data_IF_395439953726
#
_entry.id   IF_395439953726
#
_cell.length_a   1.000
_cell.length_b   1.000
_cell.length_c   1.000
_cell.angle_alpha   90.00
_cell.angle_beta   90.00
_cell.angle_gamma   90.00
#
_symmetry.space_group_name_H-M   'P 1'
#
loop_
_entity.id
_entity.type
_entity.pdbx_description
1 polymer ?
#
# COMPACT_ATOMS: atom_id res chain seq x y z
N UNK A 1 34.47 2.61 10.82
CA UNK A 1 35.16 2.54 11.79
C UNK A 1 36.51 1.55 11.73
N UNK A 2 36.28 0.63 11.05
CA UNK A 2 37.23 -0.55 10.73
C UNK A 2 38.41 0.30 9.78
N UNK A 3 38.12 1.10 9.13
CA UNK A 3 38.97 1.75 8.18
C UNK A 3 40.37 2.88 8.98
N UNK A 4 39.63 3.05 9.84
CA UNK A 4 40.07 3.91 10.95
C UNK A 4 41.50 3.15 11.52
N UNK A 5 41.00 1.98 11.95
CA UNK A 5 41.90 0.81 12.32
C UNK A 5 43.15 0.89 11.73
N UNK A 6 42.76 0.23 10.07
CA UNK A 6 43.54 0.08 9.71
C UNK A 6 44.87 1.11 9.50
N UNK A 7 44.42 2.61 9.12
CA UNK A 7 45.10 3.59 9.22
C UNK A 7 46.23 3.89 10.48
N UNK A 8 45.37 3.54 11.44
CA UNK A 8 46.33 3.55 12.84
C UNK A 8 47.07 2.63 12.81
N UNK A 9 46.85 1.31 12.33
CA UNK A 9 47.89 -0.03 12.48
C UNK A 9 48.86 0.63 11.43
N UNK A 10 48.88 1.15 9.96
CA UNK A 10 49.56 0.91 9.41
C UNK A 10 50.25 2.79 9.85
N UNK A 11 50.02 3.36 10.40
CA UNK A 11 51.17 4.37 11.02
C UNK A 11 51.95 3.76 12.47
N UNK A 12 51.40 2.95 13.25
CA UNK A 12 52.18 2.47 14.22
C UNK A 12 52.91 1.63 13.73
N UNK A 13 52.77 1.33 12.85
CA UNK A 13 54.16 -0.17 12.19
C UNK A 13 55.11 0.60 11.54
N UNK A 14 55.21 1.75 11.19
CA UNK A 14 55.98 2.75 10.49
C UNK A 14 56.12 1.93 8.63
N UNK A 15 55.18 1.26 8.77
CA UNK A 15 55.12 0.76 7.36
C UNK A 15 54.94 2.02 5.92
N UNK A 16 54.04 2.49 6.58
CA UNK A 16 53.62 4.25 5.74
C UNK A 16 54.93 4.57 5.11
N UNK A 17 56.04 4.14 5.57
CA UNK A 17 57.65 4.90 4.42
C UNK A 17 57.39 4.35 3.28
N UNK A 18 57.06 2.99 2.90
CA UNK A 18 57.09 2.30 1.32
C UNK A 18 56.16 2.76 0.25
N UNK A 19 55.08 3.48 1.09
CA UNK A 19 54.13 3.32 0.40
C UNK A 19 53.51 5.28 -0.14
N UNK A 20 54.08 5.43 -1.39
CA UNK A 20 54.08 6.67 -2.14
C UNK A 20 52.55 7.07 -1.48
N UNK A 21 52.58 8.50 -1.05
CA UNK A 21 51.63 9.46 0.10
C UNK A 21 50.77 9.92 -1.50
N UNK A 22 50.84 9.87 -2.34
CA UNK A 22 49.84 9.90 -3.58
C UNK A 22 48.71 8.56 -3.82
N UNK A 23 49.37 7.47 -3.34
CA UNK A 23 48.74 6.24 -3.47
C UNK A 23 47.18 6.47 -2.38
N UNK A 24 47.88 6.65 -1.31
CA UNK A 24 46.83 6.77 -0.16
C UNK A 24 45.66 7.69 -0.29
N UNK A 25 45.97 9.25 -1.04
CA UNK A 25 44.76 9.89 -1.47
C UNK A 25 44.47 9.29 -2.59
N UNK A 26 44.97 8.71 -3.09
CA UNK A 26 44.12 8.18 -4.75
C UNK A 26 42.69 6.94 -4.23
N UNK A 27 43.97 6.65 -3.37
CA UNK A 27 42.44 5.04 -2.61
C UNK A 27 41.72 5.86 -1.71
N UNK A 28 41.56 6.80 -0.78
CA UNK A 28 41.35 7.12 -0.27
C UNK A 28 39.84 7.77 -0.62
N UNK A 29 40.48 8.86 -2.12
CA UNK A 29 39.54 9.52 -3.11
C UNK A 29 38.09 8.13 -3.83
N UNK A 30 38.82 7.14 -4.40
CA UNK A 30 38.47 5.96 -4.75
C UNK A 30 36.69 5.46 -3.87
N UNK A 31 37.61 5.75 -2.42
CA UNK A 31 36.94 4.62 -1.60
C UNK A 31 35.49 5.71 -1.87
N UNK A 32 35.44 6.99 -1.24
CA UNK A 32 34.75 8.13 -1.30
C UNK A 32 33.41 7.70 -2.01
N UNK A 33 34.80 7.53 -3.23
CA UNK A 33 33.58 7.73 -4.80
C UNK A 33 32.50 6.58 -4.80
N UNK A 34 33.17 5.54 -4.53
CA UNK A 34 32.16 4.00 -4.82
C UNK A 34 31.58 4.51 -3.07
N UNK A 35 31.71 4.36 -1.99
CA UNK A 35 31.09 4.59 -0.85
C UNK A 35 29.59 5.40 -1.23
N UNK A 36 30.30 6.65 -1.45
CA UNK A 36 28.58 7.40 -2.03
C UNK A 36 27.55 6.50 -3.17
N UNK A 37 28.54 6.01 -4.45
CA UNK A 37 27.83 5.60 -5.07
C UNK A 37 26.92 4.45 -4.19
N UNK A 38 27.33 3.57 -3.72
CA UNK A 38 27.01 2.25 -3.11
C UNK A 38 25.79 2.72 -2.38
N UNK A 39 25.67 3.56 -1.51
CA UNK A 39 24.75 4.18 -0.96
C UNK A 39 23.47 4.62 -2.04
N UNK A 40 24.38 5.29 -2.58
CA UNK A 40 22.98 5.67 -3.85
C UNK A 40 21.92 4.64 -4.23
N UNK A 41 22.80 3.41 -4.69
CA UNK A 41 21.93 2.59 -5.65
C UNK A 41 21.34 1.58 -4.89
N UNK A 42 21.90 1.59 -3.44
CA UNK A 42 21.23 0.52 -2.26
C UNK A 42 20.11 1.33 -2.03
N UNK A 43 20.18 2.77 -2.00
CA UNK A 43 18.92 3.56 -1.89
C UNK A 43 17.94 3.36 -2.83
N UNK A 44 18.10 3.48 -4.44
CA UNK A 44 17.41 3.46 -5.27
C UNK A 44 16.55 2.06 -5.36
N UNK A 45 17.50 0.86 -5.08
CA UNK A 45 16.97 -0.35 -4.67
C UNK A 45 16.27 -0.71 -3.85
N UNK A 46 16.40 -0.48 -2.67
CA UNK A 46 15.66 -0.10 -1.11
C UNK A 46 14.08 0.27 -1.51
N UNK A 47 14.18 1.76 -2.68
CA UNK A 47 12.82 2.34 -2.36
C UNK A 47 11.83 1.19 -3.95
N UNK A 48 12.36 1.30 -4.79
CA UNK A 48 11.89 0.19 -5.69
C UNK A 48 11.42 -1.02 -5.18
N UNK A 49 12.09 -1.63 -4.57
CA UNK A 49 11.21 -3.15 -3.39
C UNK A 49 10.33 -2.76 -2.53
N UNK A 50 10.16 -1.46 -1.62
CA UNK A 50 9.42 -0.75 -0.33
C UNK A 50 8.34 -0.54 -1.05
N UNK A 51 8.22 0.38 -2.17
CA UNK A 51 6.94 1.05 -3.04
C UNK A 51 6.59 -0.32 -3.96
N UNK A 52 6.97 -1.17 -4.19
CA UNK A 52 5.94 -2.25 -4.80
C UNK A 52 5.31 -3.35 -4.11
N UNK A 53 5.55 -3.26 -2.54
CA UNK A 53 5.20 -4.51 -2.16
C UNK A 53 4.95 -4.89 -0.31
N UNK A 54 5.43 -3.83 -0.05
CA UNK A 54 4.92 -2.95 1.40
C UNK A 54 4.31 -2.08 2.12
N UNK A 55 4.08 -0.99 1.32
CA UNK A 55 3.29 0.07 1.29
C UNK A 55 1.72 0.54 0.78
N UNK A 56 1.74 -0.74 0.22
CA UNK A 56 0.18 -0.70 -0.59
C UNK A 56 -0.75 -1.28 0.73
N UNK A 57 -1.72 -0.43 1.04
CA UNK A 57 -2.91 -0.66 1.78
C UNK A 57 -3.87 -2.42 1.50
N UNK A 58 -4.16 -2.84 2.53
CA UNK A 58 -4.78 -3.90 2.09
C UNK A 58 -6.48 -3.68 1.56
N UNK A 59 -7.09 -3.44 0.65
CA UNK A 59 -7.82 -2.91 0.22
C UNK A 59 -9.06 -4.43 -0.46
N UNK A 60 -10.40 -4.36 0.21
CA UNK A 60 -11.43 -5.09 0.04
C UNK A 60 -12.58 -4.52 -0.92
N UNK A 61 -12.55 -5.05 -1.68
CA UNK A 61 -14.07 -4.81 -2.85
C UNK A 61 -15.24 -5.46 -2.43
N UNK A 62 -15.95 -4.03 -1.87
CA UNK A 62 -17.47 -4.60 -1.63
C UNK A 62 -18.36 -4.51 -2.99
N UNK A 63 -18.55 -5.12 -3.95
CA UNK A 63 -19.87 -5.42 -5.28
C UNK A 63 -21.23 -6.21 -5.01
N UNK A 64 -21.80 -5.70 -6.54
CA UNK A 64 -22.88 -6.91 -6.37
C UNK A 64 -22.06 -7.86 -7.82
N UNK A 65 -22.72 -8.91 -8.29
CA UNK A 65 -22.00 -9.34 -9.18
C UNK A 65 -21.98 -9.24 -10.57
N UNK A 66 -22.87 -8.13 -10.85
CA UNK A 66 -23.44 -7.63 -12.09
C UNK A 66 -21.75 -6.11 -12.09
N UNK A 67 -21.67 -5.78 -11.70
CA UNK A 67 -20.56 -4.92 -11.01
C UNK A 67 -19.31 -4.87 -10.78
N UNK A 68 -18.91 -6.17 -10.32
CA UNK A 68 -17.83 -6.48 -9.55
C UNK A 68 -16.18 -6.64 -10.50
N UNK A 69 -16.93 -7.24 -11.76
CA UNK A 69 -15.77 -7.05 -12.48
C UNK A 69 -15.56 -6.02 -13.44
N UNK A 70 -16.65 -5.17 -13.69
CA UNK A 70 -15.83 -3.66 -13.92
C UNK A 70 -14.99 -3.08 -13.06
N UNK A 71 -15.89 -3.23 -11.66
CA UNK A 71 -14.71 -2.71 -10.62
C UNK A 71 -13.53 -2.84 -10.55
N UNK A 72 -13.23 -4.26 -10.61
CA UNK A 72 -12.07 -4.79 -10.75
C UNK A 72 -11.21 -4.17 -11.98
N UNK A 73 -11.28 -4.28 -12.95
CA UNK A 73 -11.13 -3.57 -14.09
C UNK A 73 -10.75 -2.48 -13.94
N UNK A 74 -11.41 -1.67 -13.72
CA UNK A 74 -11.35 0.07 -13.63
C UNK A 74 -9.73 0.30 -12.02
N UNK A 75 -10.04 -0.50 -11.52
CA UNK A 75 -9.21 -0.33 -9.99
C UNK A 75 -7.61 -0.73 -10.86
N UNK A 76 -7.77 -1.96 -11.04
CA UNK A 76 -6.34 -1.98 -11.79
C UNK A 76 -5.89 -1.26 -12.97
N UNK A 77 -6.40 -0.90 -13.91
CA UNK A 77 -5.95 0.24 -14.93
C UNK A 77 -5.46 1.65 -14.27
N UNK A 78 -5.95 2.11 -13.20
CA UNK A 78 -5.08 2.88 -12.51
C UNK A 78 -3.84 3.13 -11.83
N UNK A 79 -3.15 3.60 -12.59
CA UNK A 79 -1.90 3.46 -12.39
C UNK A 79 -1.20 4.06 -10.89
N UNK A 80 -2.05 4.66 -10.39
CA UNK A 80 -2.10 5.99 -9.33
C UNK A 80 -2.05 5.02 -7.90
N UNK A 81 -2.52 3.54 -8.10
CA UNK A 81 -3.32 3.02 -6.32
C UNK A 81 -2.11 2.99 -5.75
N UNK A 82 -2.25 3.73 -4.37
CA UNK A 82 -0.95 2.72 -3.43
C UNK A 82 -1.79 1.42 -2.89
N UNK A 83 -2.97 0.89 -2.91
CA UNK A 83 -3.43 -0.36 -2.43
C UNK A 83 -3.02 -1.67 -3.56
N UNK A 84 -3.82 -3.07 -2.41
CA UNK A 84 -3.72 -3.94 -3.34
C UNK A 84 -5.10 -4.32 -3.01
N UNK A 85 -5.76 -5.46 -3.87
CA UNK A 85 -7.08 -5.57 -3.55
C UNK A 85 -6.61 -7.60 -3.24
N UNK A 86 -6.95 -7.40 -1.40
CA UNK A 86 -7.00 -9.07 -0.60
C UNK A 86 -7.81 -9.58 -1.10
N UNK A 87 -9.12 -9.43 -1.78
CA UNK A 87 -10.18 -9.75 -1.56
C UNK A 87 -11.42 -9.18 -2.44
N UNK A 88 -12.53 -9.96 -2.91
CA UNK A 88 -13.88 -9.37 -3.15
C UNK A 88 -15.16 -10.14 -2.05
N UNK A 89 -15.84 -9.13 -2.17
CA UNK A 89 -16.84 -9.28 -1.14
C UNK A 89 -18.33 -9.37 -2.22
N UNK A 90 -18.89 -9.98 -2.51
CA UNK A 90 -20.35 -10.32 -3.34
C UNK A 90 -21.04 -10.43 -2.55
N UNK A 91 -22.31 -9.11 -2.59
CA UNK A 91 -23.31 -8.55 -1.61
C UNK A 91 -24.83 -9.60 -2.32
N UNK A 92 -25.26 -9.83 -3.36
CA UNK A 92 -25.99 -10.40 -3.69
C UNK A 92 -26.41 -11.80 -3.59
N UNK A 93 -25.12 -12.65 -4.15
CA UNK A 93 -24.84 -13.90 -3.86
C UNK A 93 -23.82 -14.39 -3.45
N UNK A 94 -23.83 -15.71 -2.52
CA UNK A 94 -22.92 -16.57 -2.01
C UNK A 94 -22.24 -17.37 -3.10
N UNK A 95 -20.77 -16.33 -3.32
CA UNK A 95 -19.88 -17.34 -3.99
C UNK A 95 -18.31 -17.21 -3.37
N UNK A 96 -18.55 -17.46 -2.26
CA UNK A 96 -17.05 -17.66 -1.15
C UNK A 96 -16.66 -19.17 -1.56
N UNK A 97 -15.11 -18.96 -1.84
CA UNK A 97 -14.19 -19.78 -2.49
C UNK A 97 -13.92 -19.77 -3.59
N UNK A 98 -14.71 -18.92 -4.11
CA UNK A 98 -14.68 -18.75 -5.87
C UNK A 98 -13.82 -17.31 -6.33
N UNK A 99 -13.29 -17.39 -7.76
CA UNK A 99 -12.30 -16.25 -7.54
C UNK A 99 -13.05 -15.64 -8.91
N UNK A 100 -13.00 -14.40 -8.72
CA UNK A 100 -12.84 -12.97 -9.93
C UNK A 100 -11.99 -12.48 -10.36
N UNK A 101 -11.38 -12.50 -11.47
CA UNK A 101 -10.44 -12.48 -12.52
C UNK A 101 -8.78 -12.54 -11.66
N UNK A 102 -9.00 -13.88 -10.95
CA UNK A 102 -8.04 -14.19 -9.59
C UNK A 102 -7.94 -13.71 -8.28
N UNK A 103 -8.64 -12.76 -8.29
CA UNK A 103 -8.74 -12.38 -6.74
C UNK A 103 -10.08 -13.11 -5.97
N UNK A 104 -9.57 -13.65 -4.91
CA UNK A 104 -10.54 -14.64 -4.05
C UNK A 104 -11.88 -13.97 -3.45
N UNK A 105 -12.34 -14.15 -3.89
CA UNK A 105 -14.48 -14.08 -3.40
C UNK A 105 -14.28 -14.86 -1.65
N UNK A 106 -14.33 -13.92 -0.64
CA UNK A 106 -13.48 -13.94 0.95
C UNK A 106 -14.85 -14.32 1.87
N UNK A 107 -15.72 -13.29 1.41
CA UNK A 107 -16.53 -13.32 2.41
C UNK A 107 -18.25 -13.18 1.14
N UNK A 108 -19.25 -13.38 1.86
CA UNK A 108 -20.67 -13.04 1.55
C UNK A 108 -21.68 -11.76 2.30
N UNK A 109 -22.45 -11.22 2.05
CA UNK A 109 -23.24 -9.71 2.81
C UNK A 109 -23.31 -10.49 4.24
N UNK A 110 -23.63 -11.72 4.24
CA UNK A 110 -24.01 -12.01 5.61
C UNK A 110 -22.38 -12.43 6.88
N UNK A 111 -21.43 -12.75 6.24
CA UNK A 111 -19.94 -12.74 6.66
C UNK A 111 -19.23 -12.07 6.71
N UNK A 112 -19.40 -11.22 6.36
CA UNK A 112 -18.70 -9.75 5.85
C UNK A 112 -17.86 -9.31 6.93
N UNK A 113 -19.10 -8.40 8.01
CA UNK A 113 -18.89 -8.10 8.86
C UNK A 113 -17.75 -9.23 10.15
N UNK A 114 -17.70 -10.53 10.16
CA UNK A 114 -17.24 -11.25 10.26
C UNK A 114 -15.95 -11.49 10.26
N UNK A 115 -15.51 -11.27 8.76
CA UNK A 115 -14.41 -11.27 8.26
C UNK A 115 -13.47 -10.18 8.47
N UNK A 116 -14.00 -9.25 8.14
CA UNK A 116 -13.10 -7.78 9.06
C UNK A 116 -12.77 -7.39 10.22
N UNK A 117 -13.35 -8.15 11.21
CA UNK A 117 -13.05 -8.57 12.35
C UNK A 117 -11.55 -9.54 12.84
N UNK A 118 -11.80 -10.66 12.00
CA UNK A 118 -10.64 -11.78 11.88
C UNK A 118 -9.72 -11.26 11.26
N UNK A 119 -9.57 -10.39 10.26
CA UNK A 119 -8.83 -10.52 9.35
C UNK A 119 -7.83 -9.30 9.46
N UNK A 120 -7.03 -8.44 8.83
CA UNK A 120 -6.33 -7.26 8.73
C UNK A 120 -6.95 -6.69 7.12
N UNK A 121 -7.78 -5.46 7.34
CA UNK A 121 -8.01 -4.96 6.36
C UNK A 121 -7.70 -3.44 6.53
N UNK A 122 -7.30 -2.71 5.63
CA UNK A 122 -6.93 -1.35 5.96
C UNK A 122 -7.88 -0.43 5.10
N UNK A 123 -8.65 -0.78 4.36
CA UNK A 123 -9.62 -0.02 3.36
C UNK A 123 -10.25 -0.89 2.54
N UNK A 124 -11.26 -0.38 2.90
CA UNK A 124 -13.24 -1.34 2.12
C UNK A 124 -13.34 -0.02 0.78
N UNK A 125 -13.70 -0.38 -0.50
CA UNK A 125 -14.01 -0.28 -1.30
C UNK A 125 -15.62 -0.59 -1.83
N UNK A 126 -17.02 0.51 -1.56
CA UNK A 126 -18.18 -0.12 -1.61
C UNK A 126 -19.04 0.37 -2.78
N UNK A 127 -19.05 -0.60 -3.50
CA UNK A 127 -19.99 0.01 -5.29
C UNK A 127 -20.77 -1.11 -5.08
N UNK A 128 -22.34 -0.80 -4.23
CA UNK A 128 -23.35 -1.68 -4.00
C UNK A 128 -24.65 -0.39 -4.91
N UNK A 129 -25.59 -1.42 -5.46
CA UNK A 129 -26.47 -0.62 -6.05
C UNK A 129 -27.42 -0.20 -5.11
N UNK A 130 -27.67 -0.26 -3.64
CA UNK A 130 -28.66 0.02 -2.83
C UNK A 130 -27.86 1.12 -2.00
N UNK A 131 -28.32 2.21 -2.15
CA UNK A 131 -27.91 3.26 -1.41
C UNK A 131 -27.71 3.39 0.06
N UNK A 132 -28.67 3.33 0.42
CA UNK A 132 -29.19 2.67 1.96
C UNK A 132 -28.06 1.72 3.26
N UNK A 133 -28.08 0.63 2.44
CA UNK A 133 -27.11 -0.63 3.01
C UNK A 133 -25.51 -0.25 2.67
N UNK A 134 -25.11 0.53 1.56
CA UNK A 134 -23.76 0.94 1.57
C UNK A 134 -23.09 2.10 2.42
N UNK A 135 -24.21 3.18 2.82
CA UNK A 135 -24.01 4.14 3.78
C UNK A 135 -23.82 3.72 5.29
N UNK A 136 -25.11 2.59 5.19
CA UNK A 136 -24.72 1.70 6.91
C UNK A 136 -23.18 1.04 7.02
N UNK A 137 -23.28 0.17 6.08
CA UNK A 137 -22.21 -0.24 5.76
C UNK A 137 -20.69 0.39 6.37
N UNK A 138 -20.61 1.68 5.75
CA UNK A 138 -20.25 2.01 5.79
C UNK A 138 -19.71 2.69 7.22
N UNK A 139 -20.51 3.18 7.74
CA UNK A 139 -21.05 3.77 8.88
C UNK A 139 -20.46 2.69 9.97
N UNK A 140 -20.36 1.43 10.13
CA UNK A 140 -20.19 0.41 10.78
C UNK A 140 -18.18 0.21 10.84
N UNK A 141 -17.96 0.00 9.44
CA UNK A 141 -16.68 0.08 9.18
C UNK A 141 -15.74 1.39 9.73
N UNK A 142 -16.17 2.47 10.03
CA UNK A 142 -15.94 3.61 10.38
C UNK A 142 -15.57 3.63 12.01
N UNK A 143 -16.74 2.98 12.64
CA UNK A 143 -16.88 2.52 13.87
C UNK A 143 -15.55 1.14 14.25
N UNK A 144 -15.40 0.55 13.05
CA UNK A 144 -14.60 -0.74 13.47
C UNK A 144 -12.82 0.19 13.05
N UNK A 145 -12.68 1.65 12.82
CA UNK A 145 -11.57 2.00 12.34
C UNK A 145 -10.84 1.94 10.77
N UNK A 146 -11.88 1.22 9.92
CA UNK A 146 -11.54 0.50 9.43
C UNK A 146 -11.66 1.98 7.77
N UNK A 147 -10.92 2.39 6.94
CA UNK A 147 -11.13 3.44 5.81
C UNK A 147 -12.09 2.89 4.83
N UNK A 148 -12.99 3.88 4.92
CA UNK A 148 -14.37 2.98 3.67
C UNK A 148 -14.49 4.31 2.54
N UNK A 149 -14.44 3.91 0.91
CA UNK A 149 -14.67 4.63 0.22
C UNK A 149 -16.24 4.16 -0.10
N UNK A 150 -16.73 5.02 -1.17
CA UNK A 150 -18.51 4.73 -1.41
C UNK A 150 -18.23 5.49 -2.70
N UNK A 151 -18.43 4.05 -3.67
CA UNK A 151 -18.70 4.63 -5.26
C UNK A 151 -19.96 5.97 -5.11
N UNK A 152 -19.42 6.97 -5.48
CA UNK A 152 -20.78 8.33 -5.78
C UNK A 152 -21.66 8.05 -6.83
N UNK A 153 -21.91 7.16 -7.90
CA UNK A 153 -22.84 7.09 -9.07
C UNK A 153 -24.09 7.13 -8.27
N UNK A 154 -24.70 7.02 -7.13
CA UNK A 154 -25.90 7.67 -6.52
C UNK A 154 -26.14 8.10 -5.10
N UNK A 155 -25.25 9.04 -4.90
CA UNK A 155 -24.98 9.19 -3.30
C UNK A 155 -25.37 10.96 -3.04
N UNK A 156 -26.56 11.10 -2.38
CA UNK A 156 -27.04 12.33 -2.17
C UNK A 156 -27.01 13.14 -0.40
N UNK A 157 -26.72 11.62 0.27
CA UNK A 157 -27.34 11.98 2.17
C UNK A 157 -25.37 11.95 2.64
N UNK A 158 -25.55 12.40 3.80
CA UNK A 158 -24.51 12.34 4.42
C UNK A 158 -23.63 11.89 5.38
N UNK A 159 -22.46 11.34 5.38
CA UNK A 159 -21.12 10.74 6.13
C UNK A 159 -20.62 11.93 6.96
N UNK A 160 -20.26 11.98 7.92
CA UNK A 160 -19.39 12.65 8.59
C UNK A 160 -17.80 12.62 8.73
N UNK A 161 -16.98 13.48 8.35
CA UNK A 161 -15.82 13.75 7.70
C UNK A 161 -15.07 13.24 6.70
N UNK A 162 -15.73 14.03 5.65
CA UNK A 162 -15.99 13.53 4.18
C UNK A 162 -14.89 13.67 3.33
N UNK A 163 -14.35 13.44 2.63
CA UNK A 163 -13.38 13.90 1.41
C UNK A 163 -13.62 13.21 0.07
N UNK A 164 -13.51 13.95 -1.21
CA UNK A 164 -14.37 13.45 -2.26
C UNK A 164 -12.81 13.14 -3.03
N UNK A 165 -12.75 11.50 -3.47
CA UNK A 165 -11.19 11.35 -3.81
C UNK A 165 -11.52 10.56 -5.34
N UNK A 166 -10.83 10.52 -6.17
CA UNK A 166 -11.13 9.28 -7.62
C UNK A 166 -10.18 8.04 -7.96
N UNK A 167 -10.83 7.56 -7.76
CA UNK A 167 -10.05 6.30 -8.02
C UNK A 167 -10.42 5.80 -9.39
N UNK A 168 -9.61 6.11 -10.08
CA UNK A 168 -9.57 5.53 -11.83
C UNK A 168 -10.73 6.45 -12.07
N UNK A 169 -11.98 6.21 -12.82
CA UNK A 169 -13.06 6.74 -13.33
C UNK A 169 -14.03 6.86 -12.18
N UNK A 170 -13.64 6.43 -11.47
CA UNK A 170 -15.09 6.55 -9.91
C UNK A 170 -14.81 7.66 -9.24
N UNK A 171 -15.66 8.63 -8.77
CA UNK A 171 -15.80 9.59 -8.30
C UNK A 171 -15.94 8.86 -6.71
N UNK A 172 -15.34 8.72 -5.84
CA UNK A 172 -15.55 8.64 -4.33
C UNK A 172 -15.70 8.86 -2.76
N UNK A 173 -16.50 8.55 -2.20
CA UNK A 173 -16.38 9.63 -0.78
C UNK A 173 -16.30 8.62 0.22
N UNK A 174 -14.57 9.45 0.38
CA UNK A 174 -13.87 8.54 1.41
C UNK A 174 -14.31 8.87 3.05
N UNK A 175 -14.66 8.47 3.81
CA UNK A 175 -14.67 8.86 5.09
C UNK A 175 -14.01 7.72 6.55
N UNK A 176 -13.20 8.96 7.10
CA UNK A 176 -12.10 8.09 8.08
C UNK A 176 -12.29 8.61 9.74
N UNK A 177 -12.14 8.03 10.36
CA UNK A 177 -12.17 8.63 11.85
C UNK A 177 -10.42 9.05 11.73
N UNK A 178 -9.99 10.91 12.29
CA UNK A 178 -9.26 11.16 12.58
C UNK A 178 -9.52 11.08 14.45
N UNK A 179 -8.48 10.01 14.47
CA UNK A 179 -8.02 9.90 16.18
C UNK A 179 -6.66 11.82 15.98
N UNK A 180 -7.76 12.30 16.83
CA UNK A 180 -6.82 13.75 17.17
C UNK A 180 -6.30 13.06 18.28
#
# INVERSE_FOLDING_TARGET
>A
VVWGGVLVYMYATKTSVEYSRQMLFVFLGLFIILSYFSRVVLKRVIRKRKLEDQNKAWMLVVADMHTVEQCLNEIAHDKYTDFKVSGVVVIDKDMRGQTIQGIPVVASADTFMEYLRTNVVDEVFINGNTRSSSEALAAEMVELGITAHISLINTKQMVPNRRIENYGSFIVLTSSMHIA
#
